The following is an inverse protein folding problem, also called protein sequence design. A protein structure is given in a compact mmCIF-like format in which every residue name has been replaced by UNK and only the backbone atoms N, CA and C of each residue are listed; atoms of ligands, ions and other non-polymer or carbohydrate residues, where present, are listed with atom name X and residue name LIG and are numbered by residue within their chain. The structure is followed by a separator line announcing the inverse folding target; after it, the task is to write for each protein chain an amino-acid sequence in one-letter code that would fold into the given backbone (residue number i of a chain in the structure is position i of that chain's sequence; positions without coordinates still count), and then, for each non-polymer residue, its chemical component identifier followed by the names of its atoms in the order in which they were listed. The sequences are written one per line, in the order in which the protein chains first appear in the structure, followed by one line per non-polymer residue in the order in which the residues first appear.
data_IF_334349663258
#
_entry.id   IF_334349663258
#
_cell.length_a   1.000
_cell.length_b   1.000
_cell.length_c   1.000
_cell.angle_alpha   90.00
_cell.angle_beta   90.00
_cell.angle_gamma   90.00
#
_symmetry.space_group_name_H-M   'P 1'
#
loop_
_entity.id
_entity.type
_entity.pdbx_description
1 polymer ?
#
# COMPACT_ATOMS: atom_id res chain seq x y z
N UNK A 1 29.57 -11.83 -10.57
CA UNK A 1 28.98 -10.67 -10.25
C UNK A 1 27.02 -11.22 -10.71
N UNK A 2 26.42 -10.69 -9.58
CA UNK A 2 24.75 -11.15 -9.36
C UNK A 2 24.37 -10.00 -10.72
N UNK A 3 23.10 -10.84 -11.60
CA UNK A 3 22.45 -9.56 -12.62
C UNK A 3 21.07 -9.81 -11.17
N UNK A 4 20.17 -8.91 -11.68
CA UNK A 4 19.42 -8.66 -11.20
C UNK A 4 17.69 -8.27 -12.38
N UNK A 5 16.83 -9.36 -12.57
CA UNK A 5 16.05 -9.50 -13.45
C UNK A 5 14.36 -8.73 -12.83
N UNK A 6 14.25 -8.14 -13.20
CA UNK A 6 12.93 -7.43 -13.15
C UNK A 6 11.85 -7.57 -13.38
N UNK A 7 10.50 -8.47 -12.29
CA UNK A 7 9.42 -8.67 -12.92
C UNK A 7 8.01 -7.88 -12.13
N UNK A 8 7.37 -7.29 -12.89
CA UNK A 8 6.43 -6.54 -12.82
C UNK A 8 5.35 -7.41 -11.70
N UNK A 9 4.63 -6.94 -10.47
CA UNK A 9 3.80 -7.79 -9.91
C UNK A 9 2.68 -6.36 -9.18
N UNK A 10 1.50 -7.20 -8.75
CA UNK A 10 0.69 -6.78 -8.07
C UNK A 10 0.43 -6.72 -6.84
N UNK A 11 -0.05 -6.61 -6.25
CA UNK A 11 -0.41 -6.26 -4.43
C UNK A 11 -1.21 -7.68 -4.28
N UNK A 12 -1.93 -7.86 -4.90
CA UNK A 12 -2.47 -9.37 -5.13
C UNK A 12 -1.89 -10.54 -5.17
N UNK A 13 -0.83 -10.52 -6.02
CA UNK A 13 -0.24 -11.82 -6.93
C UNK A 13 1.39 -11.85 -6.04
N UNK A 14 2.13 -10.85 -5.32
CA UNK A 14 3.52 -10.93 -5.08
C UNK A 14 3.40 -12.26 -4.24
N UNK A 15 2.75 -12.30 -3.12
CA UNK A 15 3.04 -13.35 -1.91
C UNK A 15 3.07 -14.91 -2.71
N UNK A 16 1.97 -15.00 -3.72
CA UNK A 16 2.26 -16.51 -4.32
C UNK A 16 3.02 -16.31 -4.92
N UNK A 17 3.56 -15.39 -5.95
CA UNK A 17 4.88 -15.54 -6.36
C UNK A 17 6.43 -15.60 -5.73
N UNK A 18 6.67 -15.44 -4.44
CA UNK A 18 7.02 -15.17 -3.75
C UNK A 18 7.54 -16.84 -3.62
N UNK A 19 6.22 -17.55 -2.93
CA UNK A 19 5.83 -18.82 -2.12
C UNK A 19 5.94 -19.78 -3.66
N UNK A 20 5.96 -19.52 -4.58
CA UNK A 20 6.10 -20.41 -6.20
C UNK A 20 7.53 -20.27 -6.49
N UNK A 21 8.34 -19.40 -6.56
CA UNK A 21 10.20 -19.53 -6.73
C UNK A 21 9.96 -18.52 -7.98
N UNK A 22 8.73 -17.95 -8.32
CA UNK A 22 8.74 -17.19 -9.44
C UNK A 22 9.49 -16.27 -9.71
N UNK A 23 8.98 -15.15 -8.10
CA UNK A 23 10.42 -13.80 -8.08
C UNK A 23 11.12 -14.93 -6.83
N UNK A 24 12.18 -14.26 -6.77
CA UNK A 24 13.37 -14.50 -5.78
C UNK A 24 13.06 -13.43 -4.35
N UNK A 25 12.62 -12.59 -4.47
CA UNK A 25 11.83 -11.41 -3.32
C UNK A 25 11.55 -9.98 -3.82
N UNK A 26 10.70 -9.50 -2.91
CA UNK A 26 10.53 -7.90 -3.27
C UNK A 26 10.57 -7.34 -2.17
N UNK A 27 11.10 -5.78 -2.84
CA UNK A 27 11.26 -4.71 -1.91
C UNK A 27 10.64 -3.63 -2.56
N UNK A 28 9.22 -3.63 -1.96
CA UNK A 28 8.31 -2.13 -2.81
C UNK A 28 7.47 -1.70 -1.64
N UNK A 29 6.03 -1.86 -1.94
CA UNK A 29 5.34 -0.84 -0.57
C UNK A 29 4.67 -2.37 -0.12
N UNK A 30 5.21 -3.46 0.11
CA UNK A 30 4.57 -4.17 1.03
C UNK A 30 4.94 -4.31 2.65
N UNK A 31 3.62 -3.99 3.41
CA UNK A 31 3.45 -4.01 5.08
C UNK A 31 4.11 -5.39 5.64
N UNK A 32 4.67 -5.27 6.50
CA UNK A 32 5.24 -6.42 6.71
C UNK A 32 4.36 -6.93 8.71
N UNK A 33 3.55 -7.93 8.29
CA UNK A 33 2.38 -8.00 9.30
C UNK A 33 2.86 -9.93 9.69
N UNK A 34 1.75 -10.10 11.11
CA UNK A 34 1.83 -11.16 11.73
C UNK A 34 1.29 -12.40 11.01
N UNK A 35 -0.08 -11.77 9.98
CA UNK A 35 -0.44 -12.82 9.18
C UNK A 35 0.11 -13.11 8.14
N UNK A 36 1.01 -12.48 7.11
CA UNK A 36 1.90 -12.41 6.27
C UNK A 36 2.93 -13.19 6.35
N UNK A 37 3.68 -13.21 7.98
CA UNK A 37 4.65 -13.65 8.43
C UNK A 37 4.54 -15.63 8.44
N UNK A 38 3.36 -15.63 7.76
CA UNK A 38 2.73 -17.74 8.21
C UNK A 38 3.50 -17.71 6.68
N UNK A 39 3.10 -17.23 5.99
CA UNK A 39 3.64 -17.62 4.07
C UNK A 39 4.54 -17.31 4.17
N UNK A 40 5.15 -16.21 4.52
CA UNK A 40 6.47 -15.34 3.73
C UNK A 40 7.60 -14.73 4.74
N UNK A 41 8.67 -14.38 4.90
CA UNK A 41 9.62 -14.11 5.59
C UNK A 41 9.92 -12.33 5.44
N UNK A 42 10.03 -11.77 6.06
CA UNK A 42 10.60 -10.06 5.71
C UNK A 42 11.75 -9.81 6.42
N UNK A 43 12.60 -9.25 5.27
CA UNK A 43 13.76 -8.32 6.18
C UNK A 43 13.48 -7.09 6.83
N UNK A 44 14.57 -6.68 7.45
CA UNK A 44 14.45 -5.49 8.51
C UNK A 44 13.48 -4.45 7.64
N UNK A 45 13.20 -3.61 8.25
CA UNK A 45 11.98 -2.38 8.07
C UNK A 45 12.95 -1.06 7.19
N UNK A 46 12.71 -1.17 6.21
CA UNK A 46 13.38 -0.01 5.32
C UNK A 46 12.45 1.37 5.48
N UNK A 47 11.36 1.63 5.43
CA UNK A 47 10.26 2.60 5.94
C UNK A 47 9.18 2.26 6.22
N UNK A 48 9.00 3.46 7.14
CA UNK A 48 7.49 3.30 8.17
C UNK A 48 6.21 4.48 7.10
N UNK A 49 5.05 3.57 6.83
CA UNK A 49 4.30 4.50 5.93
C UNK A 49 3.12 4.34 6.70
N UNK A 50 1.93 5.50 5.92
CA UNK A 50 1.27 6.42 6.84
C UNK A 50 -0.17 5.85 6.18
N UNK A 51 -0.86 4.91 6.19
CA UNK A 51 -2.09 4.88 5.56
C UNK A 51 -3.10 5.88 5.50
N UNK A 52 -3.59 6.64 4.22
CA UNK A 52 -4.20 8.00 4.34
C UNK A 52 -5.24 8.10 3.38
N UNK A 53 -6.02 9.05 2.86
CA UNK A 53 -7.52 9.11 2.14
C UNK A 53 -6.76 10.58 1.24
N UNK A 54 -7.16 10.28 0.14
CA UNK A 54 -6.64 11.28 -1.16
C UNK A 54 -8.38 11.31 -1.59
N UNK A 55 -8.36 12.61 -1.79
CA UNK A 55 -9.64 12.99 -2.38
C UNK A 55 -9.21 13.86 -3.26
N UNK A 56 -10.44 14.57 -4.39
CA UNK A 56 -10.19 15.89 -5.00
C UNK A 56 -10.37 16.99 -4.12
N UNK A 57 -9.88 17.72 -4.47
CA UNK A 57 -9.68 19.19 -3.90
C UNK A 57 -10.83 19.72 -3.81
N UNK A 58 -11.38 20.74 -2.83
CA UNK A 58 -12.88 21.45 -2.70
C UNK A 58 -14.08 20.05 -2.38
N UNK A 59 -13.67 18.95 -2.05
CA UNK A 59 -15.01 17.52 -2.00
C UNK A 59 -15.60 17.77 -0.65
N UNK A 60 -14.96 18.83 0.49
CA UNK A 60 -15.60 18.50 2.05
C UNK A 60 -15.30 17.52 2.68
N UNK A 61 -14.52 16.28 1.93
CA UNK A 61 -14.27 15.34 2.66
C UNK A 61 -12.79 15.71 4.22
N UNK A 62 -13.00 15.12 5.18
CA UNK A 62 -12.22 16.04 5.86
C UNK A 62 -11.78 15.06 6.95
N UNK A 63 -12.46 13.94 6.93
CA UNK A 63 -11.62 12.39 7.31
C UNK A 63 -12.35 11.49 7.65
N UNK A 64 -12.06 10.42 7.86
CA UNK A 64 -12.83 9.38 7.62
C UNK A 64 -14.51 9.23 7.98
N UNK A 65 -14.98 9.70 8.75
CA UNK A 65 -16.53 10.21 9.13
C UNK A 65 -17.32 10.70 8.12
N UNK A 66 -16.35 11.83 7.40
CA UNK A 66 -17.51 12.25 6.22
C UNK A 66 -17.04 11.58 4.82
N UNK A 67 -16.73 10.09 5.17
CA UNK A 67 -16.84 8.90 3.72
C UNK A 67 -18.33 8.40 3.97
N UNK A 68 -18.79 8.76 5.34
CA UNK A 68 -20.54 8.00 5.24
C UNK A 68 -21.37 8.20 3.83
N UNK A 69 -21.77 7.49 3.53
CA UNK A 69 -22.72 7.34 2.60
C UNK A 69 -21.78 7.31 0.64
N UNK A 70 -20.73 7.43 0.98
CA UNK A 70 -19.50 8.22 -0.15
C UNK A 70 -19.06 6.55 -0.54
N UNK A 71 -18.53 6.55 -1.87
CA UNK A 71 -17.82 5.23 -2.38
C UNK A 71 -16.17 5.65 -1.92
N UNK A 72 -15.71 4.68 -2.09
CA UNK A 72 -14.46 4.56 -1.08
C UNK A 72 -13.26 3.59 -2.22
N UNK A 73 -12.63 4.14 -2.96
CA UNK A 73 -11.41 3.37 -3.63
C UNK A 73 -10.59 2.62 -2.50
N UNK A 74 -10.01 1.34 -2.93
CA UNK A 74 -8.86 1.14 -2.32
C UNK A 74 -8.23 -0.37 -3.49
N UNK A 75 -7.20 -0.77 -3.16
CA UNK A 75 -6.50 -1.55 -4.33
C UNK A 75 -6.32 -2.92 -3.82
N UNK A 76 -6.75 -3.74 -4.60
CA UNK A 76 -7.01 -5.05 -4.06
C UNK A 76 -5.91 -6.32 -3.49
N UNK A 77 -5.59 -6.61 -2.37
CA UNK A 77 -4.22 -7.47 -1.78
C UNK A 77 -3.43 -6.42 -1.05
N UNK A 78 -3.84 -5.40 -0.99
CA UNK A 78 -3.52 -4.79 0.37
C UNK A 78 -3.86 -4.50 1.72
N UNK A 79 -3.29 -3.74 2.51
CA UNK A 79 -3.77 -4.23 3.89
C UNK A 79 -4.50 -2.81 4.63
N UNK A 80 -4.87 -1.77 3.15
CA UNK A 80 -5.94 -0.58 3.69
C UNK A 80 -7.29 -1.62 2.97
N UNK A 81 -7.83 -2.60 2.76
CA UNK A 81 -8.87 -2.72 3.01
C UNK A 81 -9.42 -3.23 3.91
N UNK A 82 -8.16 -4.35 4.93
CA UNK A 82 -8.43 -4.32 6.72
C UNK A 82 -9.10 -2.75 7.36
N UNK A 83 -8.09 -1.94 7.09
CA UNK A 83 -7.73 -0.88 7.56
C UNK A 83 -8.99 -0.10 7.44
N UNK A 84 -8.92 0.21 6.01
CA UNK A 84 -10.37 0.75 5.72
C UNK A 84 -11.77 0.09 6.59
N UNK A 85 -11.81 -0.89 6.44
CA UNK A 85 -13.13 -1.75 7.08
C UNK A 85 -12.81 -1.56 8.54
N UNK A 86 -11.83 -1.35 9.30
CA UNK A 86 -11.61 -1.39 10.94
C UNK A 86 -12.19 -0.03 10.92
N UNK A 87 -11.53 0.91 10.63
CA UNK A 87 -12.16 2.63 10.44
C UNK A 87 -13.44 2.82 10.59
N UNK A 88 -14.05 2.17 9.44
CA UNK A 88 -15.62 2.43 8.74
C UNK A 88 -16.40 1.59 10.12
N UNK A 89 -16.03 0.62 10.77
CA UNK A 89 -16.76 0.06 12.17
C UNK A 89 -16.41 0.87 13.14
N UNK A 90 -15.27 1.22 13.52
CA UNK A 90 -14.94 2.12 14.35
C UNK A 90 -15.95 3.48 14.50
N UNK A 91 -15.71 3.67 13.66
CA UNK A 91 -16.45 5.47 13.33
C UNK A 91 -18.06 5.07 12.82
N UNK A 92 -18.40 4.43 12.99
CA UNK A 92 -19.99 4.07 13.09
C UNK A 92 -20.81 4.54 11.67
N UNK A 93 -19.75 4.33 10.40
CA UNK A 93 -20.15 4.63 9.23
C UNK A 93 -20.37 3.88 8.41
N UNK A 94 -20.99 4.08 7.21
CA UNK A 94 -21.27 2.55 5.89
C UNK A 94 -21.37 3.86 4.77
N UNK A 95 -19.85 3.04 3.93
CA UNK A 95 -19.87 3.23 2.84
C UNK A 95 -19.32 2.24 1.49
N UNK A 96 -19.96 2.33 0.01
CA UNK A 96 -19.88 1.83 -0.89
C UNK A 96 -18.17 1.27 -0.65
N UNK A 97 -17.43 -0.05 -1.30
CA UNK A 97 -16.52 0.05 -1.47
C UNK A 97 -16.46 -0.24 -2.78
N UNK A 98 -15.15 0.03 -3.36
CA UNK A 98 -14.61 0.06 -5.04
C UNK A 98 -13.36 -0.55 -5.19
N UNK A 99 -12.86 -1.28 -5.55
CA UNK A 99 -11.22 -1.70 -5.26
C UNK A 99 -10.52 -1.76 -7.17
N UNK A 100 -9.70 -1.28 -7.37
CA UNK A 100 -8.98 -1.39 -8.35
C UNK A 100 -7.69 -2.36 -8.28
N UNK A 101 -7.49 -3.27 -9.44
CA UNK A 101 -6.25 -4.48 -9.62
C UNK A 101 -4.98 -3.76 -9.15
N UNK A 102 -4.55 -2.72 -9.56
CA UNK A 102 -3.32 -2.00 -8.84
C UNK A 102 -3.31 -0.39 -8.50
N UNK A 103 -2.54 -0.01 -8.34
CA UNK A 103 -2.75 1.48 -7.44
C UNK A 103 -3.13 2.83 -8.45
N UNK A 104 -2.73 2.69 -9.70
CA UNK A 104 -2.84 3.30 -10.66
C UNK A 104 -4.16 2.74 -10.62
N UNK A 105 -5.05 1.95 -11.72
CA UNK A 105 -6.41 1.59 -11.31
C UNK A 105 -7.72 2.62 -10.65
N UNK A 106 -7.11 2.66 -8.95
CA UNK A 106 -7.83 2.99 -7.94
C UNK A 106 -7.49 4.36 -8.06
N UNK A 107 -6.72 4.80 -8.59
CA UNK A 107 -6.92 6.43 -8.29
C UNK A 107 -7.45 7.10 -9.58
N UNK A 108 -7.41 6.18 -10.62
CA UNK A 108 -8.11 6.40 -12.32
C UNK A 108 -9.63 6.31 -11.29
N UNK A 109 -10.21 6.02 -10.65
CA UNK A 109 -11.71 5.86 -9.82
C UNK A 109 -11.44 6.95 -9.40
N UNK A 110 -10.88 7.64 -8.67
CA UNK A 110 -10.78 8.73 -7.98
C UNK A 110 -11.07 9.93 -8.84
N UNK A 111 -9.79 9.95 -9.90
CA UNK A 111 -9.49 10.97 -10.89
C UNK A 111 -10.83 11.23 -11.89
N UNK A 112 -11.74 10.33 -12.28
CA UNK A 112 -12.98 9.70 -13.04
C UNK A 112 -13.94 10.41 -12.34
N UNK A 113 -14.42 10.71 -11.15
CA UNK A 113 -15.20 10.62 -10.17
C UNK A 113 -15.98 9.50 -9.98
N UNK A 114 -15.61 8.71 -10.09
CA UNK A 114 -16.25 6.71 -9.70
C UNK A 114 -16.03 6.66 -8.50
N UNK A 115 -15.06 7.39 -7.48
CA UNK A 115 -14.95 7.09 -6.22
C UNK A 115 -14.48 8.29 -5.95
N UNK A 116 -15.14 8.85 -4.11
CA UNK A 116 -14.76 10.07 -3.61
C UNK A 116 -13.93 9.97 -3.07
N UNK A 117 -13.18 9.10 -2.63
CA UNK A 117 -11.74 9.10 -2.19
C UNK A 117 -11.38 7.47 -2.59
N UNK A 118 -10.02 8.21 -2.19
CA UNK A 118 -8.79 6.94 -2.13
C UNK A 118 -8.12 6.67 -0.94
N UNK A 119 -7.98 5.17 -0.50
CA UNK A 119 -7.49 5.24 1.02
C UNK A 119 -6.07 4.24 0.86
N UNK A 120 -4.98 4.76 0.53
CA UNK A 120 -3.69 3.60 0.46
C UNK A 120 -2.54 4.68 1.12
N UNK A 121 -1.60 3.99 0.94
CA UNK A 121 -0.19 4.69 1.63
C UNK A 121 -0.16 5.92 1.27
N UNK A 122 0.65 6.81 2.12
CA UNK A 122 0.55 8.63 1.42
C UNK A 122 1.55 8.22 0.60
N UNK A 123 2.69 7.95 0.63
CA UNK A 123 3.42 7.69 -0.15
C UNK A 123 3.42 7.44 -1.99
N UNK A 124 2.45 6.20 -1.85
CA UNK A 124 1.46 5.81 -3.15
C UNK A 124 0.50 7.47 -3.33
N UNK A 125 0.02 7.23 -2.76
CA UNK A 125 -1.38 8.51 -2.73
C UNK A 125 -0.64 10.07 -3.69
N UNK A 126 0.24 10.55 -2.71
CA UNK A 126 1.32 11.49 -3.38
C UNK A 126 2.16 11.50 -4.61
N UNK A 127 2.65 9.75 -5.00
CA UNK A 127 2.87 9.68 -6.32
C UNK A 127 2.30 9.18 -7.38
N UNK A 128 1.05 8.83 -7.17
CA UNK A 128 -0.02 9.14 -7.92
C UNK A 128 -0.88 10.69 -8.21
N UNK A 129 -0.77 11.47 -7.35
CA UNK A 129 -1.33 12.73 -7.31
C UNK A 129 -0.62 13.55 -8.35
N UNK A 130 1.24 13.54 -7.89
CA UNK A 130 2.41 14.23 -8.62
C UNK A 130 2.48 13.77 -9.79
N UNK A 131 1.67 12.90 -10.41
CA UNK A 131 1.75 12.12 -12.27
C UNK A 131 0.26 12.70 -12.44
N UNK A 132 -0.59 12.76 -11.55
CA UNK A 132 -2.13 13.42 -12.72
C UNK A 132 -1.76 14.67 -13.29
N UNK A 133 -2.92 14.65 -14.58
CA UNK A 133 -2.88 15.93 -15.58
C UNK A 133 -2.98 17.15 -14.70
N UNK A 134 -3.41 17.03 -13.75
CA UNK A 134 -3.72 18.49 -12.92
C UNK A 134 -3.51 18.19 -11.03
N UNK A 135 -2.27 17.85 -10.82
CA UNK A 135 -1.82 17.59 -8.80
C UNK A 135 -2.80 18.34 -7.97
N UNK A 136 -2.90 19.75 -8.70
CA UNK A 136 -3.99 20.47 -7.78
C UNK A 136 -5.39 20.61 -7.36
N UNK A 137 -6.02 19.52 -8.65
CA UNK A 137 -7.36 18.68 -8.24
C UNK A 137 -7.30 17.92 -6.97
N UNK A 138 -6.66 17.64 -6.61
CA UNK A 138 -6.29 16.52 -5.63
C UNK A 138 -5.61 17.11 -3.97
N UNK A 139 -6.02 16.85 -3.09
CA UNK A 139 -5.53 16.29 -1.82
C UNK A 139 -5.46 15.49 -1.09
N UNK A 140 -4.38 14.77 -0.07
CA UNK A 140 -4.50 14.07 1.52
C UNK A 140 -5.42 14.75 2.32
N UNK A 141 -6.01 14.01 3.03
CA UNK A 141 -6.67 14.66 3.86
C UNK A 141 -6.72 13.56 5.13
N UNK A 142 -7.38 14.30 6.14
CA UNK A 142 -7.89 13.59 7.54
C UNK A 142 -7.06 13.01 8.51
N UNK A 143 -7.37 12.23 9.22
CA UNK A 143 -6.27 11.58 9.96
C UNK A 143 -5.40 10.29 9.20
N UNK A 144 -4.42 10.22 10.36
CA UNK A 144 -3.48 8.58 9.80
C UNK A 144 -4.48 7.37 9.90
N UNK A 145 -4.73 6.74 9.29
CA UNK A 145 -5.92 5.85 9.39
C UNK A 145 -4.89 4.23 10.05
N UNK A 146 -3.48 4.22 9.78
CA UNK A 146 -2.73 3.39 10.32
C UNK A 146 -1.54 3.56 10.09
N UNK A 147 -0.23 3.59 10.73
CA UNK A 147 1.19 2.96 10.62
C UNK A 147 1.42 2.01 10.09
N UNK A 148 2.22 1.88 9.45
CA UNK A 148 2.69 0.00 8.89
C UNK A 148 4.11 0.06 8.40
N UNK A 149 4.90 -1.45 9.16
CA UNK A 149 6.51 -1.20 8.49
C UNK A 149 6.61 -1.65 7.28
N UNK A 150 7.25 -1.72 6.38
CA UNK A 150 7.33 -1.65 4.92
C UNK A 150 9.00 -2.33 5.10
N UNK A 151 8.90 -3.26 4.52
CA UNK A 151 9.92 -4.41 4.20
C UNK A 151 10.45 -5.45 3.17
N UNK A 152 11.08 -5.49 2.72
CA UNK A 152 11.49 -6.37 1.64
C UNK A 152 10.98 -8.01 1.95
N UNK A 153 10.50 -8.54 0.97
CA UNK A 153 9.62 -9.76 1.48
C UNK A 153 10.42 -10.76 0.33
N UNK A 154 10.72 -12.32 1.52
CA UNK A 154 10.80 -13.18 0.60
C UNK A 154 10.65 -14.77 1.42
N UNK A 155 11.37 -15.65 0.25
CA UNK A 155 10.75 -17.02 0.84
C UNK A 155 11.08 -17.30 2.23
N UNK A 156 9.86 -18.13 2.75
CA UNK A 156 9.45 -18.62 4.05
C UNK A 156 10.70 -19.66 4.52
N UNK A 157 11.47 -19.65 5.48
CA UNK A 157 13.04 -20.60 6.42
C UNK A 157 13.90 -19.84 5.04
N UNK A 158 14.20 -18.95 4.48
CA UNK A 158 15.30 -18.79 3.63
C UNK A 158 16.30 -17.78 4.25
N UNK A 159 16.86 -18.48 5.30
CA UNK A 159 17.75 -17.68 6.20
C UNK A 159 19.37 -16.83 5.57
N UNK A 160 19.33 -17.62 4.41
CA UNK A 160 20.79 -16.97 3.85
C UNK A 160 20.33 -15.72 3.21
N UNK A 161 19.09 -15.84 2.19
CA UNK A 161 18.83 -14.68 1.51
C UNK A 161 18.19 -13.52 2.54
N UNK A 162 17.95 -13.41 3.50
CA UNK A 162 17.48 -12.95 4.73
C UNK A 162 18.38 -11.99 5.19
N UNK A 163 19.74 -13.31 5.66
CA UNK A 163 20.65 -12.38 5.96
C UNK A 163 21.36 -11.52 4.89
N UNK A 164 21.67 -11.99 3.47
CA UNK A 164 22.22 -11.15 2.79
C UNK A 164 21.23 -9.67 2.64
N UNK A 165 20.13 -9.57 2.37
CA UNK A 165 19.57 -8.51 2.78
C UNK A 165 19.52 -8.02 3.59
N UNK A 166 19.23 -8.57 5.06
CA UNK A 166 19.56 -7.56 6.25
C UNK A 166 20.75 -6.75 6.01
N UNK A 167 21.98 -7.55 5.55
CA UNK A 167 23.46 -7.04 5.91
C UNK A 167 23.00 -5.59 4.66
N UNK A 168 22.83 -5.95 3.58
CA UNK A 168 23.11 -4.88 2.77
C UNK A 168 21.95 -3.74 3.31
N UNK A 169 20.81 -3.81 3.73
CA UNK A 169 20.34 -2.68 4.59
C UNK A 169 20.71 -2.15 5.34
N UNK A 170 21.74 -2.63 6.32
CA UNK A 170 22.00 -2.17 7.40
C UNK A 170 23.86 -1.38 6.66
N UNK A 171 24.11 -2.04 5.84
CA UNK A 171 25.32 -1.14 5.37
C UNK A 171 24.81 0.44 4.64
N UNK A 172 23.86 0.00 3.87
CA UNK A 172 23.46 1.61 3.62
C UNK A 172 22.59 2.49 4.12
N UNK A 173 22.24 2.00 5.66
CA UNK A 173 21.93 3.05 6.71
C UNK A 173 23.32 3.66 7.29
N UNK A 174 24.43 2.87 7.32
CA UNK A 174 25.60 3.78 7.66
C UNK A 174 26.17 4.38 6.73
N UNK A 175 26.39 4.63 5.76
CA UNK A 175 26.54 5.34 4.18
C UNK A 175 25.90 6.52 4.42
#
# INVERSE_FOLDING_TARGET
PLSINYQVITSQNRIPLIQNGTIDFECGSTTNNKARQKDVDFAYTTYVEEVRIATKAGSGIKSIKDLNGKTVATTTGTTSVQTLRKNERASGIDFKEVMGKDHADSFLLLELGRADAFVMDGSILAANIAKAKNPKDFAIVGEVLSVEPIACMLPKGDTKLKKAIDDSIVRQIKD
#
